data_IF_183110335901
#
_entry.id   IF_183110335901
#
_cell.length_a   1.000
_cell.length_b   1.000
_cell.length_c   1.000
_cell.angle_alpha   90.00
_cell.angle_beta   90.00
_cell.angle_gamma   90.00
#
_symmetry.space_group_name_H-M   'P 1'
#
loop_
_entity.id
_entity.type
_entity.pdbx_description
1 polymer ?
2 non-polymer ?
3 non-polymer ?
4 water ?
#
# COMPACT_ATOMS: atom_id res chain seq x y z
N UNK A 11 16.85 5.28 1.57
CA UNK A 11 17.61 6.42 0.98
C UNK A 11 16.65 7.54 0.56
N UNK A 12 17.20 8.73 0.33
CA UNK A 12 16.39 9.89 -0.04
C UNK A 12 15.81 9.82 -1.45
N UNK A 13 16.54 9.19 -2.37
CA UNK A 13 16.02 9.01 -3.73
C UNK A 13 14.86 8.02 -3.71
N UNK A 14 14.94 7.04 -2.81
CA UNK A 14 13.87 6.07 -2.60
C UNK A 14 12.61 6.76 -2.07
N UNK A 15 12.79 7.61 -1.06
CA UNK A 15 11.67 8.40 -0.54
C UNK A 15 11.02 9.32 -1.59
N UNK A 16 11.83 9.96 -2.44
CA UNK A 16 11.26 10.76 -3.52
C UNK A 16 10.47 9.92 -4.53
N UNK A 17 11.03 8.76 -4.89
CA UNK A 17 10.36 7.80 -5.75
C UNK A 17 8.98 7.45 -5.17
N UNK A 18 8.94 7.21 -3.86
CA UNK A 18 7.69 6.82 -3.18
C UNK A 18 6.67 7.96 -3.04
N UNK A 19 7.08 9.18 -3.40
CA UNK A 19 6.21 10.36 -3.38
C UNK A 19 5.62 10.67 -4.75
N UNK A 20 6.27 10.17 -5.80
CA UNK A 20 5.82 10.36 -7.17
C UNK A 20 4.43 9.76 -7.38
N UNK A 21 3.67 10.36 -8.27
CA UNK A 21 2.31 9.89 -8.52
C UNK A 21 2.33 8.71 -9.50
N UNK A 22 2.39 7.50 -8.94
CA UNK A 22 2.30 6.29 -9.76
C UNK A 22 1.43 5.30 -9.04
N UNK A 23 0.80 4.42 -9.81
CA UNK A 23 0.19 3.24 -9.21
C UNK A 23 1.28 2.22 -8.83
N UNK A 24 0.88 1.21 -8.07
CA UNK A 24 1.76 0.12 -7.70
C UNK A 24 0.94 -1.15 -7.76
N UNK A 25 1.60 -2.29 -7.67
CA UNK A 25 0.89 -3.55 -7.57
C UNK A 25 0.83 -3.96 -6.11
N UNK A 26 -0.35 -4.36 -5.66
CA UNK A 26 -0.51 -4.93 -4.33
C UNK A 26 -0.64 -6.44 -4.50
N UNK A 27 0.28 -7.19 -3.89
CA UNK A 27 0.20 -8.65 -3.85
C UNK A 27 -0.34 -9.06 -2.49
N UNK A 28 -1.44 -9.80 -2.51
CA UNK A 28 -1.92 -10.51 -1.30
C UNK A 28 -2.07 -11.98 -1.66
N UNK A 29 -2.41 -12.81 -0.68
CA UNK A 29 -2.62 -14.23 -0.96
C UNK A 29 -4.08 -14.61 -0.89
N UNK A 30 -4.55 -15.40 -1.86
CA UNK A 30 -5.88 -16.02 -1.76
C UNK A 30 -5.86 -17.15 -0.71
N UNK A 31 -7.04 -17.69 -0.39
CA UNK A 31 -7.15 -18.77 0.60
C UNK A 31 -6.31 -19.97 0.20
N UNK A 32 -6.15 -20.17 -1.11
CA UNK A 32 -5.38 -21.31 -1.61
C UNK A 32 -3.91 -20.99 -1.79
N UNK A 33 -3.52 -19.81 -1.31
CA UNK A 33 -2.13 -19.33 -1.40
C UNK A 33 -1.67 -18.83 -2.77
N UNK A 34 -2.56 -18.82 -3.75
CA UNK A 34 -2.22 -18.21 -5.02
C UNK A 34 -2.15 -16.69 -4.84
N UNK A 35 -1.13 -16.05 -5.43
CA UNK A 35 -1.07 -14.58 -5.31
C UNK A 35 -2.14 -13.85 -6.09
N UNK A 36 -2.73 -12.86 -5.43
CA UNK A 36 -3.67 -11.94 -6.04
C UNK A 36 -2.93 -10.61 -6.20
N UNK A 37 -2.73 -10.16 -7.43
CA UNK A 37 -1.90 -8.98 -7.67
C UNK A 37 -2.68 -7.97 -8.52
N UNK A 38 -3.03 -6.84 -7.92
CA UNK A 38 -3.85 -5.83 -8.61
C UNK A 38 -3.28 -4.44 -8.39
N UNK A 39 -3.57 -3.52 -9.33
CA UNK A 39 -3.04 -2.16 -9.22
C UNK A 39 -3.79 -1.35 -8.18
N UNK A 40 -3.01 -0.59 -7.41
CA UNK A 40 -3.55 0.31 -6.39
C UNK A 40 -2.71 1.59 -6.32
N UNK A 41 -3.31 2.64 -5.76
CA UNK A 41 -2.50 3.71 -5.18
C UNK A 41 -2.12 3.29 -3.77
N UNK A 42 -1.03 3.84 -3.25
CA UNK A 42 -0.69 3.60 -1.86
C UNK A 42 0.04 4.80 -1.30
N UNK A 43 0.14 4.84 0.02
CA UNK A 43 0.96 5.85 0.68
C UNK A 43 1.94 5.16 1.62
N UNK A 44 3.08 5.79 1.86
CA UNK A 44 4.07 5.21 2.75
C UNK A 44 4.57 6.26 3.73
N UNK A 45 4.46 5.98 5.03
CA UNK A 45 4.95 6.90 6.06
C UNK A 45 6.37 6.48 6.43
N UNK A 46 7.38 7.31 6.09
CA UNK A 46 8.78 6.92 6.33
C UNK A 46 9.14 6.82 7.80
N UNK A 47 8.42 7.55 8.64
CA UNK A 47 8.68 7.53 10.08
C UNK A 47 8.18 6.24 10.74
N UNK A 48 6.96 5.83 10.42
CA UNK A 48 6.38 4.67 11.07
C UNK A 48 6.58 3.38 10.26
N UNK A 49 6.97 3.54 9.00
CA UNK A 49 7.12 2.41 8.06
C UNK A 49 5.78 1.73 7.72
N UNK A 50 4.68 2.46 7.88
CA UNK A 50 3.36 1.94 7.53
C UNK A 50 2.98 2.35 6.12
N UNK A 51 2.65 1.36 5.29
CA UNK A 51 2.09 1.62 3.97
C UNK A 51 0.57 1.44 4.05
N UNK A 52 -0.17 2.23 3.27
CA UNK A 52 -1.63 2.17 3.33
C UNK A 52 -2.25 2.08 1.94
N UNK A 53 -3.24 1.21 1.81
CA UNK A 53 -4.08 1.13 0.61
C UNK A 53 -5.53 1.35 1.05
N UNK A 54 -6.23 2.30 0.43
CA UNK A 54 -7.66 2.44 0.67
C UNK A 54 -8.46 1.64 -0.35
N UNK A 55 -9.55 1.04 0.12
CA UNK A 55 -10.38 0.16 -0.71
C UNK A 55 -11.81 0.14 -0.15
N UNK A 56 -12.77 -0.44 -0.89
CA UNK A 56 -14.11 -0.63 -0.35
C UNK A 56 -14.10 -1.92 0.46
N UNK A 57 -14.73 -1.87 1.64
CA UNK A 57 -14.83 -3.04 2.51
C UNK A 57 -15.26 -4.27 1.72
N UNK A 58 -14.64 -5.40 2.03
CA UNK A 58 -15.01 -6.67 1.39
C UNK A 58 -14.37 -6.91 0.04
N UNK A 59 -13.51 -6.00 -0.41
CA UNK A 59 -12.77 -6.24 -1.66
C UNK A 59 -11.86 -7.46 -1.50
N UNK A 60 -11.45 -8.06 -2.62
CA UNK A 60 -10.56 -9.20 -2.50
C UNK A 60 -9.27 -8.81 -1.80
N UNK A 61 -8.74 -7.63 -2.13
CA UNK A 61 -7.55 -7.12 -1.43
C UNK A 61 -7.76 -7.11 0.08
N UNK A 62 -8.89 -6.57 0.52
CA UNK A 62 -9.15 -6.46 1.96
C UNK A 62 -9.36 -7.83 2.60
N UNK A 63 -10.12 -8.69 1.92
CA UNK A 63 -10.39 -10.02 2.46
C UNK A 63 -9.07 -10.79 2.60
N UNK A 64 -8.23 -10.76 1.55
CA UNK A 64 -6.93 -11.45 1.58
C UNK A 64 -6.00 -10.89 2.67
N UNK A 65 -5.96 -9.56 2.79
CA UNK A 65 -5.08 -8.92 3.77
C UNK A 65 -5.51 -9.32 5.18
N UNK A 66 -6.81 -9.25 5.43
CA UNK A 66 -7.36 -9.62 6.73
C UNK A 66 -7.14 -11.09 7.05
N UNK A 67 -7.38 -11.96 6.07
CA UNK A 67 -7.35 -13.41 6.30
C UNK A 67 -5.94 -13.97 6.42
N UNK A 68 -5.02 -13.50 5.57
CA UNK A 68 -3.66 -14.07 5.53
C UNK A 68 -2.60 -13.20 6.18
N UNK A 69 -2.88 -11.90 6.33
CA UNK A 69 -2.05 -11.06 7.18
C UNK A 69 -0.77 -10.55 6.59
N UNK A 70 -0.63 -10.67 5.27
CA UNK A 70 0.57 -10.14 4.61
C UNK A 70 0.26 -9.43 3.29
N UNK A 71 1.21 -8.63 2.83
CA UNK A 71 1.03 -7.90 1.57
C UNK A 71 2.39 -7.44 1.07
N UNK A 72 2.48 -7.19 -0.23
CA UNK A 72 3.65 -6.52 -0.80
C UNK A 72 3.16 -5.41 -1.72
N UNK A 73 3.83 -4.26 -1.67
CA UNK A 73 3.51 -3.15 -2.56
C UNK A 73 4.71 -2.94 -3.47
N UNK A 74 4.49 -2.97 -4.79
CA UNK A 74 5.59 -2.93 -5.74
C UNK A 74 5.40 -1.85 -6.79
N UNK A 75 6.36 -0.93 -6.87
CA UNK A 75 6.26 0.21 -7.76
C UNK A 75 7.44 0.20 -8.72
N UNK A 76 7.16 0.47 -9.99
CA UNK A 76 8.22 0.54 -11.01
C UNK A 76 7.99 1.70 -11.97
N UNK A 77 9.04 2.46 -12.25
CA UNK A 77 8.99 3.51 -13.26
C UNK A 77 10.30 3.49 -14.03
N UNK A 78 10.20 3.19 -15.33
CA UNK A 78 11.38 2.96 -16.14
C UNK A 78 12.14 1.79 -15.55
N UNK A 79 13.40 2.02 -15.20
CA UNK A 79 14.24 0.98 -14.62
C UNK A 79 14.29 1.03 -13.09
N UNK A 80 13.62 2.04 -12.51
CA UNK A 80 13.59 2.21 -11.05
C UNK A 80 12.44 1.41 -10.46
N UNK A 81 12.73 0.69 -9.37
CA UNK A 81 11.67 -0.06 -8.69
C UNK A 81 11.92 -0.32 -7.21
N UNK A 82 10.82 -0.52 -6.47
CA UNK A 82 10.88 -0.93 -5.08
C UNK A 82 9.76 -1.91 -4.81
N UNK A 83 10.01 -2.90 -3.96
CA UNK A 83 8.94 -3.72 -3.37
C UNK A 83 9.03 -3.57 -1.86
N UNK A 84 7.89 -3.30 -1.23
CA UNK A 84 7.79 -3.14 0.20
C UNK A 84 6.95 -4.28 0.77
N UNK A 85 7.58 -5.16 1.54
CA UNK A 85 6.90 -6.34 2.09
C UNK A 85 6.57 -6.12 3.54
N UNK A 86 5.41 -6.58 3.99
CA UNK A 86 5.12 -6.57 5.41
C UNK A 86 3.83 -7.23 5.83
N UNK A 87 3.47 -6.94 7.08
CA UNK A 87 2.34 -7.59 7.72
C UNK A 87 1.14 -6.67 7.56
N UNK A 88 0.02 -7.25 7.14
CA UNK A 88 -1.15 -6.46 6.76
C UNK A 88 -2.33 -6.68 7.70
N UNK A 89 -3.12 -5.62 7.90
CA UNK A 89 -4.39 -5.72 8.63
C UNK A 89 -5.36 -4.71 8.03
N UNK A 90 -6.65 -4.93 8.24
CA UNK A 90 -7.67 -4.02 7.73
C UNK A 90 -8.21 -3.18 8.88
N UNK A 91 -8.25 -1.87 8.68
CA UNK A 91 -8.72 -0.94 9.70
C UNK A 91 -9.95 -0.20 9.15
N UNK A 92 -11.08 -0.36 9.83
CA UNK A 92 -12.31 0.31 9.40
C UNK A 92 -12.71 1.45 10.34
N UNK A 93 -11.85 1.78 11.30
CA UNK A 93 -12.12 2.90 12.22
C UNK A 93 -12.27 4.20 11.43
N UNK A 94 -13.32 4.96 11.73
CA UNK A 94 -13.62 6.15 10.93
C UNK A 94 -12.46 7.17 10.93
N UNK A 95 -11.81 7.36 12.08
CA UNK A 95 -10.67 8.28 12.14
C UNK A 95 -9.47 7.79 11.31
N UNK A 96 -9.19 6.49 11.38
CA UNK A 96 -8.12 5.88 10.58
C UNK A 96 -8.41 6.04 9.08
N UNK A 97 -9.67 5.83 8.71
CA UNK A 97 -10.07 5.97 7.31
C UNK A 97 -9.91 7.42 6.83
N UNK A 98 -10.37 8.38 7.63
CA UNK A 98 -10.18 9.79 7.26
C UNK A 98 -8.69 10.09 7.08
N UNK A 99 -7.87 9.63 8.02
CA UNK A 99 -6.45 9.94 7.98
C UNK A 99 -5.81 9.36 6.72
N UNK A 100 -6.17 8.12 6.39
CA UNK A 100 -5.67 7.47 5.19
C UNK A 100 -6.16 8.18 3.92
N UNK A 101 -7.40 8.67 3.93
CA UNK A 101 -7.92 9.41 2.79
C UNK A 101 -7.09 10.67 2.55
N UNK A 102 -6.73 11.35 3.63
CA UNK A 102 -5.93 12.57 3.52
C UNK A 102 -4.49 12.29 3.08
N UNK A 103 -3.89 11.22 3.60
CA UNK A 103 -2.56 10.82 3.11
C UNK A 103 -2.61 10.49 1.61
N UNK A 104 -3.68 9.81 1.21
CA UNK A 104 -3.89 9.48 -0.19
C UNK A 104 -4.00 10.74 -1.05
N UNK A 105 -4.79 11.71 -0.57
CA UNK A 105 -4.99 12.96 -1.28
C UNK A 105 -3.68 13.74 -1.45
N UNK A 106 -2.81 13.63 -0.45
CA UNK A 106 -1.49 14.27 -0.41
C UNK A 106 -0.62 13.79 -1.58
N UNK A 107 -0.77 12.51 -1.96
CA UNK A 107 0.02 11.93 -3.06
C UNK A 107 -0.70 11.92 -4.41
N UNK A 108 -2.01 11.70 -4.36
CA UNK A 108 -2.82 11.53 -5.54
C UNK A 108 -3.78 12.70 -5.66
N UNK A 109 -5.02 12.49 -5.25
CA UNK A 109 -6.02 13.55 -5.22
C UNK A 109 -7.12 13.15 -4.28
N UNK A 110 -7.99 14.09 -3.92
CA UNK A 110 -9.08 13.80 -2.99
C UNK A 110 -9.87 12.58 -3.46
N UNK A 111 -9.96 11.53 -2.61
CA UNK A 111 -10.70 10.34 -3.04
C UNK A 111 -12.20 10.64 -3.02
N UNK A 112 -12.94 9.96 -3.89
CA UNK A 112 -14.41 10.05 -3.90
C UNK A 112 -14.96 9.66 -2.52
N UNK A 113 -15.98 10.38 -2.02
CA UNK A 113 -16.58 9.98 -0.74
C UNK A 113 -17.09 8.55 -0.82
N UNK A 114 -16.92 7.78 0.24
CA UNK A 114 -17.30 6.37 0.25
C UNK A 114 -17.38 5.89 1.70
N UNK A 115 -18.59 5.83 2.29
CA UNK A 115 -18.75 5.39 3.68
C UNK A 115 -18.31 3.95 3.96
N UNK A 116 -18.12 3.17 2.90
CA UNK A 116 -17.69 1.78 3.03
C UNK A 116 -16.17 1.62 2.96
N UNK A 117 -15.46 2.73 2.78
CA UNK A 117 -14.00 2.65 2.65
C UNK A 117 -13.35 2.07 3.92
N UNK A 118 -12.35 1.21 3.71
CA UNK A 118 -11.48 0.70 4.78
C UNK A 118 -10.02 0.90 4.36
N UNK A 119 -9.11 0.73 5.31
CA UNK A 119 -7.69 0.90 5.05
C UNK A 119 -6.95 -0.40 5.27
N UNK A 120 -6.19 -0.82 4.27
CA UNK A 120 -5.24 -1.91 4.46
C UNK A 120 -3.94 -1.28 4.95
N UNK A 121 -3.55 -1.60 6.18
CA UNK A 121 -2.32 -1.05 6.77
C UNK A 121 -1.24 -2.12 6.75
N UNK A 122 -0.09 -1.80 6.16
CA UNK A 122 0.98 -2.79 6.00
C UNK A 122 2.21 -2.29 6.77
N UNK A 123 2.65 -3.08 7.74
CA UNK A 123 3.84 -2.74 8.51
C UNK A 123 5.03 -3.28 7.75
N UNK A 124 5.77 -2.40 7.08
CA UNK A 124 6.84 -2.83 6.19
C UNK A 124 8.05 -3.36 6.95
N UNK A 125 8.48 -4.58 6.59
CA UNK A 125 9.63 -5.25 7.22
C UNK A 125 10.83 -5.36 6.29
N UNK A 126 10.57 -5.47 4.99
CA UNK A 126 11.63 -5.74 4.02
C UNK A 126 11.43 -4.88 2.80
N UNK A 127 12.52 -4.35 2.28
CA UNK A 127 12.48 -3.60 1.03
C UNK A 127 13.48 -4.17 0.03
N UNK A 128 12.97 -4.50 -1.16
CA UNK A 128 13.79 -4.87 -2.33
C UNK A 128 13.70 -3.75 -3.35
N UNK A 129 14.70 -3.63 -4.22
CA UNK A 129 14.59 -2.64 -5.28
C UNK A 129 15.82 -2.51 -6.15
N UNK A 130 15.73 -1.60 -7.10
CA UNK A 130 16.87 -1.28 -7.96
C UNK A 130 18.00 -0.66 -7.13
N UNK A 131 19.23 -0.89 -7.60
CA UNK A 131 20.43 -0.55 -6.85
C UNK A 131 20.58 0.95 -6.62
N UNK A 132 20.09 1.74 -7.58
CA UNK A 132 20.09 3.20 -7.50
C UNK A 132 19.21 3.77 -6.37
N UNK A 133 18.32 2.94 -5.82
CA UNK A 133 17.39 3.38 -4.75
C UNK A 133 17.73 2.81 -3.36
N UNK A 134 18.55 1.76 -3.31
CA UNK A 134 18.96 1.19 -2.02
C UNK A 134 20.32 1.75 -1.55
N UNK A 135 20.35 2.19 -0.29
CA UNK A 135 21.50 2.87 0.35
C UNK A 135 21.71 4.32 -0.10
X LIG B 1 -12.25 -1.08 -8.91
X LIG C 1 -14.76 -0.28 -6.94
X LIG C 1 -14.16 -0.15 -8.04
X LIG C 1 -15.57 0.55 -6.49
X LIG C 1 -14.47 -1.52 -6.10
X LIG C 1 -12.98 -1.64 -5.75
X LIG C 1 -12.20 -2.15 -6.84
X LIG C 1 -12.40 -0.32 -5.22
X LIG C 1 -10.93 -0.40 -4.84
X LIG C 1 -10.51 -1.38 -4.18
X LIG C 1 -10.18 0.52 -5.25
X LIG C 1 -12.88 -2.74 -4.74
X LIG C 1 -13.38 -2.58 -3.63
X LIG C 1 -12.27 -3.77 -5.10
X LIG D 1 -10.44 -6.50 -5.42
X LIG D 1 -9.72 -6.11 -4.48
X LIG D 1 -11.58 -7.00 -5.23
X LIG D 1 -9.92 -6.40 -6.85
X LIG D 1 -10.48 -5.19 -7.61
X LIG D 1 -10.47 -4.02 -6.77
X LIG D 1 -9.63 -4.94 -8.86
X LIG D 1 -10.26 -3.96 -9.83
X LIG D 1 -11.21 -3.21 -9.48
X LIG D 1 -9.79 -3.91 -10.98
X LIG D 1 -11.94 -5.42 -7.94
X LIG D 1 -12.30 -6.36 -8.71
X LIG D 1 -12.74 -4.60 -7.40
#
# INVERSE_FOLDING_TARGET
>A
VAXVNTTTRLSDDALAFLSERHLAMLTTLRADNSPHVVAVGFTFDPKTHIARVITTGGSQKAVNADRSGLAVLSQVDGARWLSLEGRAAVNSDIDAVRDAELRYAQRYRTPRPNPRRVVIEVQIERVLGSADLLDRA
>B hetero
1 NA NA
>C hetero
1 CIT C1 O1 O2 C2 C3 O7 C4 C5 O3 O4 C6 O5 O6
>D hetero
1 CIT C1 O1 O2 C2 C3 O7 C4 C5 O3 O4 C6 O5 O6
#
